data_IF_161984514046
#
_entry.id   IF_161984514046
#
_cell.length_a   1.000
_cell.length_b   1.000
_cell.length_c   1.000
_cell.angle_alpha   90.00
_cell.angle_beta   90.00
_cell.angle_gamma   90.00
#
_symmetry.space_group_name_H-M   'P 1'
#
loop_
_entity.id
_entity.type
_entity.pdbx_description
1 polymer ?
#
# COMPACT_ATOMS: atom_id res chain seq x y z
N UNK A 1 -6.56 18.97 -6.79
CA UNK A 1 -6.74 17.12 -6.47
C UNK A 1 -5.64 17.71 -5.39
N UNK A 2 -6.20 17.12 -4.08
CA UNK A 2 -5.14 17.18 -2.61
C UNK A 2 -4.22 15.53 -2.66
N UNK A 3 -3.06 15.89 -3.01
CA UNK A 3 -2.41 14.14 -2.97
C UNK A 3 -1.35 14.21 -2.20
N UNK A 4 -1.24 13.16 -1.20
CA UNK A 4 -0.17 13.30 -0.16
C UNK A 4 0.41 11.80 -0.33
N UNK A 5 1.61 11.83 0.03
CA UNK A 5 2.41 10.48 -0.05
C UNK A 5 2.63 9.84 0.89
N UNK A 6 2.46 9.01 1.74
CA UNK A 6 2.49 8.09 2.71
C UNK A 6 3.83 7.53 2.96
N UNK A 7 4.66 7.66 3.50
CA UNK A 7 5.77 6.28 3.64
C UNK A 7 5.55 5.32 4.72
N UNK A 8 5.54 4.47 5.25
CA UNK A 8 5.57 3.73 6.06
C UNK A 8 6.82 2.88 6.20
N UNK A 9 7.23 3.16 7.55
CA UNK A 9 8.46 2.78 7.69
C UNK A 9 9.00 1.85 8.95
N UNK A 10 9.71 0.94 9.25
CA UNK A 10 10.01 0.12 10.42
C UNK A 10 11.46 -0.28 10.22
N UNK A 11 12.54 0.55 10.73
CA UNK A 11 14.03 -0.11 10.69
C UNK A 11 14.41 0.05 9.29
N UNK A 12 14.01 1.51 8.44
CA UNK A 12 14.22 1.97 7.58
C UNK A 12 15.71 3.06 7.61
N UNK A 13 16.43 3.24 8.66
CA UNK A 13 17.27 3.91 8.31
C UNK A 13 18.38 4.43 7.33
N UNK A 14 18.67 3.43 7.37
CA UNK A 14 19.61 3.37 5.54
C UNK A 14 18.54 3.79 4.38
N UNK A 15 17.44 3.29 4.04
CA UNK A 15 16.92 2.91 2.65
C UNK A 15 15.89 4.19 2.71
N UNK A 16 15.31 5.02 4.01
CA UNK A 16 14.51 6.04 3.86
C UNK A 16 15.02 7.76 3.31
N UNK A 17 16.89 7.86 3.30
CA UNK A 17 16.91 8.89 2.29
C UNK A 17 16.60 8.47 0.90
N UNK A 18 16.96 7.77 0.99
CA UNK A 18 17.09 6.89 -0.97
C UNK A 18 15.94 6.73 -1.18
N UNK A 19 14.86 6.39 -0.52
CA UNK A 19 13.61 6.93 -1.06
C UNK A 19 12.79 8.38 -1.72
N UNK A 20 13.01 9.16 -0.43
CA UNK A 20 12.82 10.55 -0.50
C UNK A 20 13.50 11.09 -1.12
N UNK A 21 14.99 10.69 -1.73
CA UNK A 21 15.90 11.35 -3.16
C UNK A 21 15.05 11.35 -4.01
N UNK A 22 14.87 9.80 -4.24
CA UNK A 22 14.17 9.36 -5.65
C UNK A 22 12.69 9.79 -5.96
N UNK A 23 12.27 10.27 -5.09
CA UNK A 23 10.80 11.15 -5.35
C UNK A 23 10.85 11.71 -6.48
N UNK A 24 10.39 11.98 -7.82
CA UNK A 24 10.37 13.10 -8.73
C UNK A 24 10.35 14.66 -8.19
N UNK A 25 11.02 15.33 -8.47
CA UNK A 25 11.29 17.22 -7.61
C UNK A 25 9.57 18.04 -8.02
N UNK A 26 9.58 17.12 -9.13
CA UNK A 26 7.77 17.82 -9.75
C UNK A 26 7.11 17.42 -8.74
N UNK A 27 6.77 16.26 -8.35
CA UNK A 27 5.89 15.32 -7.71
C UNK A 27 6.04 16.01 -5.75
N UNK A 28 7.18 15.76 -5.05
CA UNK A 28 7.69 16.96 -4.18
C UNK A 28 6.83 18.30 -4.18
N UNK A 29 7.26 18.73 -5.38
CA UNK A 29 6.41 20.17 -5.06
C UNK A 29 4.96 20.26 -5.45
N UNK A 30 4.53 19.45 -5.52
CA UNK A 30 2.67 19.72 -6.00
C UNK A 30 2.18 18.38 -5.24
N UNK A 31 2.74 17.91 -4.51
CA UNK A 31 1.80 16.93 -3.44
C UNK A 31 1.77 18.21 -2.19
N UNK A 32 0.41 18.16 -1.31
CA UNK A 32 0.35 19.18 -0.55
C UNK A 32 0.92 18.37 0.89
N UNK A 33 1.35 17.16 0.98
CA UNK A 33 2.43 16.74 2.00
C UNK A 33 2.64 14.80 1.06
N UNK A 34 4.25 14.96 2.14
CA UNK A 34 5.00 13.73 2.14
C UNK A 34 4.83 13.68 3.32
N UNK A 35 4.09 12.11 3.90
CA UNK A 35 5.19 12.17 5.51
C UNK A 35 5.33 10.81 5.92
N UNK A 36 6.01 10.40 6.52
CA UNK A 36 6.78 9.47 6.92
C UNK A 36 6.04 8.90 8.45
N UNK A 37 5.82 7.65 8.31
CA UNK A 37 4.99 6.84 9.17
C UNK A 37 5.79 5.89 10.19
N UNK A 38 6.49 6.16 11.05
CA UNK A 38 7.73 5.51 11.46
C UNK A 38 7.19 4.80 13.04
N UNK A 39 6.65 3.08 12.78
CA UNK A 39 5.97 2.29 13.30
C UNK A 39 6.69 1.56 14.15
N UNK A 40 7.30 1.98 15.43
CA UNK A 40 8.34 2.13 16.43
C UNK A 40 9.76 1.50 16.22
N UNK A 41 10.43 1.88 15.07
CA UNK A 41 11.60 1.71 15.22
C UNK A 41 12.45 1.76 16.36
N UNK A 42 13.41 0.80 16.15
CA UNK A 42 14.46 0.37 16.80
C UNK A 42 15.83 0.83 16.76
N UNK A 43 15.58 1.23 15.27
CA UNK A 43 17.19 2.24 14.85
C UNK A 43 16.90 3.37 14.70
N UNK A 44 17.88 4.12 13.88
CA UNK A 44 17.66 5.63 13.84
C UNK A 44 16.82 5.94 12.90
N UNK A 45 15.74 5.75 12.23
CA UNK A 45 14.73 5.44 11.37
C UNK A 45 14.21 7.06 11.52
N UNK A 46 13.36 7.52 13.08
CA UNK A 46 12.62 8.39 12.87
C UNK A 46 13.38 9.72 12.93
N UNK A 47 14.97 9.56 13.57
CA UNK A 47 16.19 10.99 13.82
C UNK A 47 16.42 11.28 12.31
N UNK A 48 17.03 9.97 11.21
CA UNK A 48 17.15 10.26 10.09
C UNK A 48 16.03 11.26 8.95
N UNK A 49 14.81 10.26 9.53
CA UNK A 49 13.85 11.57 8.73
C UNK A 49 13.73 13.21 8.98
N UNK A 50 13.95 13.24 10.35
CA UNK A 50 14.27 14.62 11.35
C UNK A 50 15.45 15.26 10.46
N UNK A 51 16.36 14.57 10.42
CA UNK A 51 17.77 15.36 9.43
C UNK A 51 17.44 15.45 8.33
N UNK A 52 16.99 14.63 7.68
CA UNK A 52 16.72 14.76 5.73
C UNK A 52 15.72 15.53 5.99
N UNK A 53 14.69 15.82 6.22
CA UNK A 53 13.54 17.28 6.51
C UNK A 53 14.31 18.82 6.52
N UNK A 54 15.05 18.30 7.85
CA UNK A 54 15.85 19.70 7.99
C UNK A 54 16.88 20.01 6.92
N UNK A 55 17.51 18.88 6.63
CA UNK A 55 19.23 19.34 5.65
C UNK A 55 18.43 19.41 3.69
N UNK A 56 17.32 18.85 3.74
CA UNK A 56 16.36 19.40 2.38
C UNK A 56 15.88 20.82 2.63
N UNK A 57 15.19 21.23 4.00
CA UNK A 57 14.45 22.13 3.58
C UNK A 57 13.27 22.24 3.19
N UNK A 58 12.71 20.65 3.04
CA UNK A 58 11.48 20.34 2.88
C UNK A 58 10.05 20.74 3.45
N UNK A 59 9.21 21.95 3.40
CA UNK A 59 8.33 22.54 4.21
C UNK A 59 6.76 21.49 4.29
N UNK A 60 7.20 20.62 3.56
CA UNK A 60 5.44 19.93 3.00
C UNK A 60 6.45 17.93 3.79
N UNK A 61 7.58 17.90 4.34
CA UNK A 61 7.46 16.50 4.74
C UNK A 61 7.76 16.68 6.15
N UNK A 62 6.28 15.89 6.66
CA UNK A 62 6.00 15.54 7.92
C UNK A 62 6.51 13.83 8.45
N UNK A 63 7.33 13.93 9.77
CA UNK A 63 7.74 12.56 10.21
C UNK A 63 6.73 12.50 11.27
N UNK A 64 6.41 11.20 11.65
CA UNK A 64 5.62 10.62 12.69
C UNK A 64 6.40 9.64 13.06
N UNK A 65 6.40 9.23 14.30
CA UNK A 65 6.74 8.19 14.96
C UNK A 65 6.19 7.63 15.75
N UNK A 66 5.47 6.72 16.10
CA UNK A 66 4.21 5.88 16.99
C UNK A 66 4.85 4.88 17.92
N UNK A 67 4.72 5.52 19.29
CA UNK A 67 5.44 4.94 20.52
C UNK A 67 5.24 3.64 20.84
N UNK A 68 4.11 2.73 19.57
CA UNK A 68 3.52 1.39 20.31
C UNK A 68 3.53 1.04 18.24
N UNK A 69 4.13 -0.24 17.83
CA UNK A 69 4.36 -0.49 16.64
C UNK A 69 2.47 -1.14 16.62
N UNK A 70 2.00 -0.25 15.27
CA UNK A 70 0.79 -0.38 15.38
C UNK A 70 0.79 -2.19 13.54
N UNK A 71 1.75 -2.58 13.73
CA UNK A 71 1.38 -3.13 12.44
C UNK A 71 1.28 -2.74 11.04
N UNK A 72 1.62 -3.48 9.66
CA UNK A 72 2.01 -3.06 8.67
C UNK A 72 0.53 -2.66 8.45
N UNK A 73 -0.95 -3.25 8.51
CA UNK A 73 -2.00 -2.82 7.68
C UNK A 73 -2.52 -1.68 9.36
N UNK A 74 -2.06 -1.68 10.66
CA UNK A 74 -2.70 -0.80 11.65
C UNK A 74 -1.87 0.65 11.24
N UNK A 75 -0.73 0.57 10.87
CA UNK A 75 -0.18 2.10 9.99
C UNK A 75 -0.55 2.66 8.85
N UNK A 76 -1.07 1.83 8.19
CA UNK A 76 -2.01 1.99 6.85
C UNK A 76 -3.09 2.88 7.60
N UNK A 77 -3.92 2.05 8.03
CA UNK A 77 -5.18 2.59 8.83
C UNK A 77 -5.29 3.82 9.59
N UNK A 78 -4.10 3.93 10.07
CA UNK A 78 -3.82 5.44 10.68
C UNK A 78 -3.28 6.26 9.51
N UNK A 79 -2.36 6.11 8.93
CA UNK A 79 -2.27 7.05 8.04
C UNK A 79 -3.57 7.38 6.58
N UNK A 80 -3.99 6.48 6.28
CA UNK A 80 -5.60 7.13 5.97
C UNK A 80 -6.66 7.74 6.67
N UNK A 81 -6.77 7.73 7.57
CA UNK A 81 -7.46 8.53 8.71
C UNK A 81 -7.27 9.64 9.34
N UNK A 82 -5.67 9.41 8.74
CA UNK A 82 -5.03 11.01 8.60
C UNK A 82 -5.29 11.58 7.68
N UNK A 83 -4.85 11.29 6.74
CA UNK A 83 -4.92 11.73 5.10
C UNK A 83 -7.05 12.31 5.18
N UNK A 84 -7.88 11.09 5.41
CA UNK A 84 -9.77 11.63 5.45
C UNK A 84 -9.52 12.88 5.99
N UNK A 85 -8.54 13.13 7.49
CA UNK A 85 -9.54 14.24 8.98
C UNK A 85 -8.57 15.35 7.79
N UNK A 86 -7.72 15.61 7.21
CA UNK A 86 -6.72 16.44 6.51
C UNK A 86 -7.88 17.01 5.27
N UNK A 87 -8.73 16.32 5.03
CA UNK A 87 -9.33 16.06 3.59
C UNK A 87 -8.72 16.24 2.56
N UNK A 88 -7.41 15.67 2.33
CA UNK A 88 -6.60 15.12 1.30
C UNK A 88 -7.65 14.11 0.32
N UNK A 89 -7.56 14.65 -0.90
CA UNK A 89 -8.25 13.42 -2.01
C UNK A 89 -7.65 12.04 -2.45
N UNK A 90 -6.19 12.34 -2.27
CA UNK A 90 -5.89 10.85 -2.80
C UNK A 90 -4.85 10.38 -2.12
N UNK A 91 -3.92 9.61 -1.38
CA UNK A 91 -2.86 8.91 -0.78
C UNK A 91 -1.92 7.98 -1.54
N UNK A 92 -0.89 7.93 -2.07
CA UNK A 92 -0.14 6.92 -2.64
C UNK A 92 1.00 6.73 -1.03
N UNK A 93 0.71 5.39 -0.93
CA UNK A 93 1.88 4.32 -0.04
C UNK A 93 2.89 4.11 -0.57
N UNK A 94 4.11 4.77 -0.32
CA UNK A 94 5.60 4.32 -1.10
C UNK A 94 5.93 3.92 0.36
N UNK A 95 6.90 2.62 0.18
CA UNK A 95 7.60 1.87 1.22
C UNK A 95 8.96 2.61 1.19
N UNK A 96 9.20 2.69 2.58
CA UNK A 96 10.30 3.31 3.31
C UNK A 96 11.98 2.44 2.99
N UNK A 97 11.76 1.33 2.28
CA UNK A 97 12.87 0.60 2.10
C UNK A 97 13.27 -0.08 0.98
N UNK A 98 12.69 0.58 0.00
CA UNK A 98 13.57 1.27 -1.58
C UNK A 98 13.16 0.00 -2.47
N UNK A 99 12.06 -0.87 -2.65
CA UNK A 99 12.08 -2.00 -3.07
C UNK A 99 11.07 -1.46 -4.16
N UNK A 100 10.44 -0.41 -3.99
CA UNK A 100 9.46 0.10 -5.31
C UNK A 100 10.04 1.39 -5.55
N UNK A 101 9.66 1.98 -6.94
CA UNK A 101 10.51 2.50 -7.55
C UNK A 101 9.66 3.85 -7.54
N UNK A 102 10.04 5.46 -6.91
CA UNK A 102 9.54 6.25 -6.57
C UNK A 102 9.39 7.14 -7.65
N UNK A 103 9.82 7.20 -8.76
CA UNK A 103 9.29 7.80 -10.04
C UNK A 103 8.54 7.17 -10.98
N UNK A 104 7.58 5.97 -10.51
CA UNK A 104 6.22 5.65 -10.84
C UNK A 104 5.22 6.10 -10.30
N UNK A 105 5.05 6.86 -9.26
CA UNK A 105 4.24 8.06 -8.94
C UNK A 105 3.37 8.89 -9.92
N UNK A 106 3.88 9.24 -10.39
CA UNK A 106 3.11 9.65 -11.94
C UNK A 106 2.28 8.75 -12.25
N UNK A 107 2.73 7.80 -12.46
CA UNK A 107 1.80 6.36 -12.88
C UNK A 107 0.19 6.23 -12.20
N UNK A 108 0.80 6.16 -11.09
CA UNK A 108 -0.12 5.48 -10.28
C UNK A 108 -1.26 6.63 -10.29
N UNK A 109 -0.89 8.37 -9.74
CA UNK A 109 -2.12 8.78 -9.37
C UNK A 109 -2.82 9.43 -10.93
N UNK A 110 -2.32 9.30 -12.28
CA UNK A 110 -2.27 9.62 -12.82
C UNK A 110 -4.38 8.97 -13.36
N UNK A 111 -4.62 7.85 -13.27
CA UNK A 111 -6.16 7.75 -13.57
C UNK A 111 -6.85 8.40 -12.37
N UNK A 112 -6.74 9.09 -11.61
CA UNK A 112 -7.43 10.19 -10.53
C UNK A 112 -7.60 11.39 -11.13
N UNK A 113 -7.17 12.03 -12.61
CA UNK A 113 -7.21 12.80 -13.16
C UNK A 113 -8.34 12.63 -14.28
N UNK A 114 -8.52 11.34 -14.67
CA UNK A 114 -9.70 11.04 -15.14
C UNK A 114 -11.40 11.31 -14.90
N UNK A 115 -12.18 11.56 -15.49
CA UNK A 115 -13.72 11.98 -15.21
C UNK A 115 -14.16 10.60 -14.43
N UNK A 116 -13.93 9.16 -14.26
CA UNK A 116 -14.14 7.81 -13.69
C UNK A 116 -14.05 8.48 -11.87
N UNK A 117 -14.85 8.59 -11.42
CA UNK A 117 -14.77 9.57 -10.14
C UNK A 117 -15.12 8.09 -9.28
N UNK A 118 -15.41 6.54 -9.78
CA UNK A 118 -15.45 5.36 -9.08
C UNK A 118 -14.18 4.68 -9.18
N UNK A 119 -13.21 4.96 -9.46
CA UNK A 119 -12.27 4.39 -8.93
C UNK A 119 -11.49 4.81 -6.91
N UNK A 120 -11.24 3.58 -6.97
CA UNK A 120 -11.30 3.34 -5.15
C UNK A 120 -9.62 3.48 -4.99
N UNK A 121 -8.92 2.40 -6.08
CA UNK A 121 -7.60 2.37 -5.72
C UNK A 121 -6.79 1.90 -7.46
N UNK A 122 -5.79 2.57 -7.31
CA UNK A 122 -4.91 2.36 -8.38
C UNK A 122 -3.37 1.51 -7.34
N UNK A 123 -2.97 0.16 -8.24
CA UNK A 123 -1.61 0.03 -7.25
C UNK A 123 -0.61 -0.36 -8.41
N UNK A 124 0.48 -0.58 -8.24
CA UNK A 124 1.97 -1.21 -8.77
C UNK A 124 1.59 -2.64 -9.06
N UNK A 125 1.68 -3.23 -10.49
CA UNK A 125 1.81 -4.16 -10.35
C UNK A 125 3.34 -4.81 -10.73
N UNK A 126 4.08 -5.64 -10.25
CA UNK A 126 5.38 -6.22 -10.54
C UNK A 126 5.29 -7.13 -11.56
N UNK A 127 3.81 -7.70 -11.70
CA UNK A 127 3.40 -9.35 -11.95
C UNK A 127 3.65 -9.06 -14.08
N UNK A 128 2.71 -7.52 -13.91
CA UNK A 128 2.48 -6.73 -15.56
C UNK A 128 3.75 -6.18 -16.08
N UNK A 129 5.22 -6.49 -15.64
CA UNK A 129 6.32 -6.31 -15.83
C UNK A 129 7.23 -7.54 -16.47
N UNK A 130 8.22 -7.48 -15.54
CA UNK A 130 9.74 -8.09 -15.49
C UNK A 130 9.75 -8.60 -14.14
N UNK A 131 8.97 -9.50 -13.38
CA UNK A 131 9.27 -10.21 -12.12
C UNK A 131 10.73 -10.63 -11.75
N UNK A 132 10.79 -11.67 -12.74
CA UNK A 132 12.03 -12.67 -12.67
C UNK A 132 13.48 -11.83 -13.21
N UNK A 133 13.47 -10.93 -14.06
CA UNK A 133 14.21 -9.83 -14.67
C UNK A 133 14.60 -9.18 -13.13
N UNK A 134 14.03 -8.53 -13.02
CA UNK A 134 13.90 -7.94 -11.70
C UNK A 134 13.71 -8.37 -10.41
N UNK A 135 14.86 -9.70 -10.32
CA UNK A 135 15.89 -10.66 -9.19
C UNK A 135 14.09 -11.23 -8.07
N UNK A 136 13.38 -11.38 -9.12
CA UNK A 136 11.86 -11.86 -7.92
C UNK A 136 12.51 -13.36 -7.81
N UNK A 137 12.59 -14.20 -6.47
CA UNK A 137 12.47 -15.48 -6.35
C UNK A 137 11.84 -15.78 -6.95
N UNK A 138 12.26 -17.37 -7.83
CA UNK A 138 11.24 -18.31 -8.21
C UNK A 138 9.96 -18.85 -7.67
N UNK A 139 10.18 -18.92 -6.31
CA UNK A 139 9.15 -19.74 -5.07
C UNK A 139 8.32 -18.58 -5.04
N UNK A 140 8.67 -17.12 -4.85
CA UNK A 140 7.81 -15.91 -4.12
C UNK A 140 6.77 -15.82 -5.45
N UNK A 141 7.42 -15.83 -6.91
CA UNK A 141 7.12 -15.86 -8.31
C UNK A 141 5.61 -16.96 -8.27
N UNK A 142 6.28 -18.02 -8.09
CA UNK A 142 5.19 -19.10 -8.04
C UNK A 142 3.69 -19.37 -7.31
N UNK A 143 3.78 -18.72 -6.03
CA UNK A 143 3.47 -18.38 -4.46
C UNK A 143 2.62 -17.19 -4.99
N UNK A 144 2.60 -16.07 -5.72
CA UNK A 144 2.29 -14.71 -6.23
C UNK A 144 1.18 -15.50 -7.07
N UNK A 145 1.66 -15.74 -8.57
CA UNK A 145 0.78 -16.69 -9.26
C UNK A 145 -0.59 -17.40 -8.33
N UNK A 146 -0.14 -18.14 -8.22
CA UNK A 146 -1.11 -19.51 -7.19
C UNK A 146 -1.84 -18.45 -6.23
N UNK A 147 -1.67 -17.46 -5.60
CA UNK A 147 -2.71 -16.42 -4.73
C UNK A 147 -3.62 -15.84 -5.46
N UNK A 148 -2.88 -15.02 -6.17
CA UNK A 148 -3.52 -14.52 -7.35
C UNK A 148 -4.32 -14.67 -8.05
N UNK A 149 -4.34 -16.18 -8.77
CA UNK A 149 -5.37 -17.22 -9.21
C UNK A 149 -6.78 -17.16 -8.39
N UNK A 150 -6.15 -18.23 -7.50
CA UNK A 150 -7.47 -18.02 -6.24
C UNK A 150 -8.01 -16.30 -5.90
N UNK A 151 -7.80 -15.53 -5.84
CA UNK A 151 -8.15 -14.52 -5.71
C UNK A 151 -9.26 -13.54 -6.22
N UNK A 152 -8.36 -13.69 -7.98
CA UNK A 152 -9.59 -13.91 -8.96
C UNK A 152 -10.43 -14.40 -9.45
N UNK A 153 -10.65 -15.88 -9.07
CA UNK A 153 -11.30 -16.77 -9.16
C UNK A 153 -12.69 -16.41 -7.79
N UNK A 154 -11.95 -16.54 -7.09
CA UNK A 154 -13.10 -15.82 -5.41
C UNK A 154 -13.30 -14.23 -5.53
N UNK A 155 -12.73 -13.52 -5.93
CA UNK A 155 -13.77 -12.40 -6.33
C UNK A 155 -13.95 -11.59 -7.72
N UNK A 156 -13.99 -12.60 -8.62
CA UNK A 156 -14.54 -12.61 -10.18
C UNK A 156 -13.63 -11.01 -10.35
N UNK A 157 -12.29 -11.02 -10.26
CA UNK A 157 -11.41 -10.09 -10.95
C UNK A 157 -10.65 -10.15 -12.10
N UNK A 158 -9.71 -9.84 -12.41
CA UNK A 158 -8.98 -10.13 -13.37
C UNK A 158 -7.33 -9.13 -12.74
N UNK A 159 -6.80 -9.22 -11.74
CA UNK A 159 -5.66 -8.54 -11.42
C UNK A 159 -4.55 -9.14 -11.76
N UNK A 160 -3.38 -8.75 -12.16
CA UNK A 160 -1.44 -9.48 -12.44
C UNK A 160 -1.52 -9.89 -11.11
N UNK A 161 -1.79 -9.22 -10.36
CA UNK A 161 -1.16 -9.43 -8.47
C UNK A 161 -2.04 -9.20 -7.76
N UNK A 162 -1.94 -9.33 -6.13
CA UNK A 162 -2.87 -8.65 -5.33
C UNK A 162 -1.60 -8.43 -4.14
N UNK A 163 -0.47 -8.77 -4.09
CA UNK A 163 0.20 -8.11 -3.19
C UNK A 163 1.39 -7.24 -3.01
N UNK A 164 1.34 -6.59 -4.17
CA UNK A 164 2.58 -5.34 -4.22
C UNK A 164 1.57 -4.22 -3.05
N UNK A 165 2.54 -3.68 -2.75
CA UNK A 165 2.07 -2.34 -1.18
C UNK A 165 2.32 -1.32 -1.89
N UNK A 166 2.51 -1.18 -3.11
CA UNK A 166 2.66 0.12 -3.98
C UNK A 166 1.07 0.46 -4.13
N UNK A 167 0.61 1.47 -3.96
CA UNK A 167 -0.76 1.59 -3.96
C UNK A 167 -1.36 3.24 -3.50
N UNK A 168 -2.00 3.65 -4.99
CA UNK A 168 -2.95 5.01 -4.25
C UNK A 168 -4.37 4.80 -4.29
N UNK A 169 -4.68 5.31 -3.43
CA UNK A 169 -6.03 5.24 -3.01
C UNK A 169 -6.90 6.89 -2.69
N UNK A 170 -7.93 6.70 -3.70
CA UNK A 170 -9.03 7.84 -4.06
C UNK A 170 -10.11 7.63 -2.31
N UNK A 171 -9.72 8.98 -1.61
CA UNK A 171 -10.07 8.79 0.15
C UNK A 171 -11.37 9.31 0.15
N UNK A 172 -11.80 9.78 -1.08
CA UNK A 172 -13.14 10.21 -0.94
C UNK A 172 -14.22 8.87 -0.65
N UNK A 173 -13.40 8.13 -1.80
CA UNK A 173 -14.33 6.30 -2.23
C UNK A 173 -13.56 5.44 -0.68
N UNK A 174 -12.33 5.69 -0.10
CA UNK A 174 -12.15 4.66 0.75
C UNK A 174 -13.01 5.26 2.14
N UNK A 175 -13.26 6.30 2.00
CA UNK A 175 -13.91 6.78 3.83
C UNK A 175 -15.99 5.92 3.71
N UNK A 176 -15.73 5.54 2.52
CA UNK A 176 -17.46 4.50 2.57
C UNK A 176 -17.45 3.22 3.05
N UNK A 177 -15.76 2.39 3.12
CA UNK A 177 -15.64 1.51 3.29
C UNK A 177 -15.59 1.37 4.67
N UNK A 178 -15.63 0.15 5.66
CA UNK A 178 -14.80 0.00 6.91
C UNK A 178 -13.50 -0.43 6.80
N UNK A 179 -12.87 0.08 6.42
CA UNK A 179 -11.25 -0.57 6.41
C UNK A 179 -10.85 -0.37 7.65
N UNK A 180 -10.90 0.11 8.57
CA UNK A 180 -10.29 -0.10 9.97
C UNK A 180 -10.45 -1.04 10.46
N UNK A 181 -11.58 -1.72 10.09
CA UNK A 181 -11.84 -3.28 10.73
C UNK A 181 -11.25 -4.45 10.00
N UNK A 182 -10.28 -3.79 8.77
CA UNK A 182 -9.37 -5.17 8.43
C UNK A 182 -8.54 -4.87 9.27
N UNK A 183 -7.42 -6.29 9.21
CA UNK A 183 -5.97 -6.60 10.02
C UNK A 183 -5.31 -5.56 9.91
N UNK A 184 -4.51 -5.76 11.01
CA UNK A 184 -3.03 -4.94 11.10
C UNK A 184 -2.05 -5.45 10.44
N UNK A 185 -2.29 -6.81 10.25
CA UNK A 185 -1.01 -7.56 9.77
C UNK A 185 -0.76 -7.36 7.99
N UNK A 186 -0.21 -7.89 7.60
CA UNK A 186 0.01 -8.01 6.11
C UNK A 186 -1.02 -8.55 4.80
N UNK A 187 -2.07 -8.98 5.42
CA UNK A 187 -3.27 -9.76 4.75
C UNK A 187 -4.16 -7.93 4.25
N UNK A 188 -4.09 -7.14 5.55
CA UNK A 188 -4.87 -5.92 5.40
C UNK A 188 -4.64 -5.73 4.13
N UNK A 189 -3.83 -5.82 2.77
CA UNK A 189 -3.67 -5.59 1.37
C UNK A 189 -4.81 -6.54 1.16
N UNK A 190 -5.18 -7.57 1.50
CA UNK A 190 -6.14 -8.38 0.30
C UNK A 190 -7.71 -8.20 0.93
N UNK A 191 -7.56 -8.00 2.43
CA UNK A 191 -9.06 -7.49 3.14
C UNK A 191 -9.29 -6.46 2.17
N UNK A 192 -8.68 -4.88 1.85
CA UNK A 192 -9.07 -3.61 1.72
C UNK A 192 -9.66 -3.80 0.23
N UNK A 193 -8.94 -4.58 -0.70
CA UNK A 193 -9.39 -5.02 -2.21
C UNK A 193 -10.78 -5.94 -1.70
N UNK A 194 -10.95 -6.89 -1.43
CA UNK A 194 -12.82 -7.05 -0.67
C UNK A 194 -13.68 -6.95 -0.44
N UNK A 195 -13.24 -5.68 0.62
CA UNK A 195 -13.99 -4.13 0.26
C UNK A 195 -14.29 -3.12 -0.66
N UNK A 196 -12.83 -2.85 -1.37
CA UNK A 196 -13.44 -2.68 -2.21
C UNK A 196 -14.46 -2.70 -3.57
N UNK A 197 -14.29 -4.23 -3.59
CA UNK A 197 -15.10 -5.06 -4.69
C UNK A 197 -16.23 -4.98 -4.33
N UNK A 198 -16.72 -5.46 -2.93
CA UNK A 198 -18.16 -5.15 -2.18
C UNK A 198 -18.92 -3.91 -2.71
N UNK A 199 -18.12 -2.71 -2.26
CA UNK A 199 -18.17 -1.42 -2.53
C UNK A 199 -18.48 -0.98 -4.40
N UNK A 200 -18.34 -1.89 -5.17
CA UNK A 200 -18.89 -1.52 -6.32
C UNK A 200 -17.78 -0.61 -7.16
N UNK A 201 -16.06 -0.54 -6.48
CA UNK A 201 -15.37 0.32 -6.64
C UNK A 201 -14.11 0.13 -7.69
N UNK A 202 -13.63 0.80 -8.21
CA UNK A 202 -12.81 0.17 -9.65
C UNK A 202 -11.14 0.37 -9.24
N UNK A 203 -10.85 -1.07 -9.38
CA UNK A 203 -9.13 -1.51 -9.13
C UNK A 203 -8.61 -1.15 -10.33
N UNK A 204 -7.76 -0.33 -10.16
CA UNK A 204 -6.48 -0.34 -11.83
C UNK A 204 -5.44 -0.71 -11.00
N UNK A 205 -4.94 -1.26 -11.77
CA UNK A 205 -2.87 -1.76 -12.35
C UNK A 205 -2.35 -0.48 -13.19
N UNK A 206 -1.27 -0.69 -12.46
CA UNK A 206 -0.04 -0.01 -13.41
C UNK A 206 1.08 -0.78 -13.78
N UNK A 207 1.73 -1.26 -14.45
CA UNK A 207 2.93 -1.86 -14.64
C UNK A 207 4.29 -0.91 -13.70
N UNK A 208 4.89 -1.94 -12.80
CA UNK A 208 6.12 -1.20 -11.72
C UNK A 208 7.48 -2.28 -12.16
N UNK A 209 8.39 -1.89 -12.38
CA UNK A 209 9.65 -2.27 -12.11
C UNK A 209 9.69 -3.20 -10.60
N UNK A 210 10.03 -4.55 -10.99
CA UNK A 210 10.30 -5.31 -9.70
C UNK A 210 12.28 -5.38 -9.61
N UNK A 211 12.41 -4.99 -7.96
CA UNK A 211 13.53 -4.46 -7.58
C UNK A 211 13.45 -5.51 -6.10
N UNK A 212 14.32 -6.54 -6.07
CA UNK A 212 14.83 -7.66 -5.26
C UNK A 212 16.18 -7.24 -4.90
N UNK A 213 17.06 -6.16 -3.68
CA UNK A 213 18.31 -6.43 -3.31
C UNK A 213 18.04 -7.30 -1.93
N UNK A 214 19.32 -6.78 -1.24
CA UNK A 214 19.72 -7.64 -0.24
C UNK A 214 18.75 -6.65 0.93
N UNK A 215 17.70 -6.54 0.78
CA UNK A 215 16.90 -6.13 1.93
C UNK A 215 16.20 -7.27 2.64
N UNK A 216 15.92 -7.29 4.33
CA UNK A 216 15.65 -8.31 4.51
C UNK A 216 13.85 -8.35 4.21
N UNK A 217 13.65 -9.26 3.88
CA UNK A 217 11.81 -9.26 3.63
C UNK A 217 11.18 -9.84 4.91
N UNK A 218 10.47 -8.71 5.70
CA UNK A 218 10.14 -9.20 7.21
C UNK A 218 8.40 -10.36 7.33
N UNK A 219 8.17 -10.37 5.71
CA UNK A 219 7.15 -11.26 6.00
C UNK A 219 7.09 -12.71 5.73
N UNK A 220 6.93 -13.59 6.64
CA UNK A 220 6.34 -15.16 6.96
C UNK A 220 5.49 -15.22 5.27
N UNK A 221 6.17 -15.77 4.57
CA UNK A 221 5.20 -15.92 2.93
C UNK A 221 4.40 -17.40 3.51
N UNK A 222 4.20 -18.53 3.97
CA UNK A 222 3.42 -19.34 4.58
C UNK A 222 2.13 -18.62 5.33
N UNK A 223 3.13 -18.23 6.39
CA UNK A 223 2.09 -17.72 7.61
C UNK A 223 1.02 -16.29 6.49
N UNK A 224 1.31 -15.73 5.60
CA UNK A 224 0.71 -14.65 4.94
C UNK A 224 -0.14 -15.55 3.62
N UNK A 225 0.24 -16.46 3.01
CA UNK A 225 -0.46 -17.19 2.31
C UNK A 225 -1.80 -17.53 3.02
N UNK A 226 -1.48 -18.57 4.51
CA UNK A 226 -2.27 -18.58 5.00
C UNK A 226 -3.78 -18.06 5.41
N UNK A 227 -3.31 -16.71 5.82
CA UNK A 227 -3.74 -15.26 6.35
C UNK A 227 -4.74 -14.73 4.66
N UNK A 228 -4.17 -14.98 3.74
CA UNK A 228 -4.70 -14.41 2.06
C UNK A 228 -6.37 -15.64 2.25
N UNK A 229 -5.82 -17.14 1.95
CA UNK A 229 -6.84 -17.73 2.07
C UNK A 229 -8.08 -18.04 2.99
N UNK A 230 -7.41 -17.60 4.16
CA UNK A 230 -8.70 -17.11 5.09
C UNK A 230 -9.59 -15.64 4.91
N UNK A 231 -9.03 -14.77 4.35
CA UNK A 231 -9.77 -14.05 4.47
C UNK A 231 -10.36 -14.19 3.20
N UNK A 232 -9.87 -14.83 2.03
CA UNK A 232 -10.78 -15.31 0.73
C UNK A 232 -12.25 -15.97 1.51
N UNK A 233 -11.74 -17.24 2.52
CA UNK A 233 -13.14 -17.99 2.82
C UNK A 233 -13.93 -17.40 3.57
N UNK A 234 -13.27 -16.59 4.74
CA UNK A 234 -14.45 -15.63 5.07
C UNK A 234 -14.91 -14.35 4.46
N UNK A 235 -14.98 -13.71 3.18
CA UNK A 235 -15.42 -13.54 1.69
C UNK A 235 -16.18 -14.46 1.66
N UNK A 236 -16.32 -15.90 1.13
CA UNK A 236 -16.87 -16.68 0.61
C UNK A 236 -18.11 -16.62 1.81
N UNK A 237 -17.85 -17.30 3.26
CA UNK A 237 -18.69 -17.45 3.87
C UNK A 237 -19.66 -16.10 4.20
N UNK A 238 -19.51 -14.69 4.04
CA UNK A 238 -20.17 -13.59 4.12
C UNK A 238 -20.84 -13.76 2.82
N UNK A 239 -20.39 -13.43 2.06
CA UNK A 239 -21.01 -13.84 0.42
C UNK A 239 -22.35 -14.65 0.29
N UNK A 240 -22.08 -15.95 0.42
CA UNK A 240 -23.20 -16.76 0.89
C UNK A 240 -23.99 -16.90 1.83
N UNK A 241 -23.87 -15.72 2.56
CA UNK A 241 -24.71 -15.56 4.07
C UNK A 241 -24.61 -17.05 5.37
N UNK A 242 -24.24 -17.67 4.91
CA UNK A 242 -23.16 -18.75 6.28
C UNK A 242 -23.38 -17.79 7.08
N UNK A 243 -22.26 -16.44 7.24
CA UNK A 243 -21.96 -16.38 8.31
C UNK A 243 -21.80 -14.85 8.19
N UNK A 244 -22.35 -13.68 8.68
CA UNK A 244 -21.86 -12.57 9.05
C UNK A 244 -20.35 -12.14 9.42
N UNK A 245 -19.91 -11.26 8.53
CA UNK A 245 -18.53 -10.57 8.85
C UNK A 245 -18.39 -8.92 9.02
N UNK A 246 -18.43 -8.20 10.03
CA UNK A 246 -18.42 -7.31 10.04
C UNK A 246 -18.02 -6.34 8.61
N UNK A 247 -16.28 -6.81 8.79
CA UNK A 247 -15.60 -6.15 7.89
C UNK A 247 -16.31 -6.06 6.83
N UNK A 248 -17.21 -6.81 6.00
CA UNK A 248 -17.47 -7.12 5.01
C UNK A 248 -18.89 -6.76 4.89
N UNK A 249 -19.28 -6.11 5.77
CA UNK A 249 -21.01 -5.23 5.39
C UNK A 249 -20.69 -3.69 4.91
N UNK A 250 -20.93 -3.75 4.26
CA UNK A 250 -20.49 -2.59 3.29
C UNK A 250 -21.57 -2.08 2.59
#
# INVERSE_FOLDING_TARGET
MKIAIFVPTYNAAKTLPLVLDRIPKKIKQNVVEIFVSDDESQDNTYMVGLWYKQSQGLNNLSIFHHDKNKGYGGNQKWAYQYCINKGYDVVVMLHGDAQYAPEKIPDLIKPFYSSNQNIGMVFGSRMADDPLGGGMPLYKYIGNKFLTFIENKVLNLNLSEYHSGYRAYNLNNLKKIPFALCSNDFHFDTEIIVQLKLAGLDILETPIPTYYGDEKCHVNVISYGMNVLKAMGLYLLHKYKIRSVKRYEI
#
